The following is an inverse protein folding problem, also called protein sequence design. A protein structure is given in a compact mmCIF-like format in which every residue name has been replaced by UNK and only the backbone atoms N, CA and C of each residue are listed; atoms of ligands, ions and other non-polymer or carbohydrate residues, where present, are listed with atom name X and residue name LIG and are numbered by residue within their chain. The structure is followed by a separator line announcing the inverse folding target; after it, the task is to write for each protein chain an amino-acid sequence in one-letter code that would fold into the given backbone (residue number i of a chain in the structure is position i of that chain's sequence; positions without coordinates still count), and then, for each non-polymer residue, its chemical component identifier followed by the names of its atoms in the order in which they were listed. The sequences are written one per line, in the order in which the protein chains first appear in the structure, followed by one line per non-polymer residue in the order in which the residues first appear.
data_IF_016320940982
#
_entry.id   IF_016320940982
#
_cell.length_a   1.000
_cell.length_b   1.000
_cell.length_c   1.000
_cell.angle_alpha   90.00
_cell.angle_beta   90.00
_cell.angle_gamma   90.00
#
_symmetry.space_group_name_H-M   'P 1'
#
loop_
_entity.id
_entity.type
_entity.pdbx_description
1 polymer ?
#
# COMPACT_ATOMS: atom_id res chain seq x y z
N UNK A 1 10.55 13.47 6.70
CA UNK A 1 11.25 12.31 6.72
C UNK A 1 10.27 10.83 6.34
N UNK A 2 10.78 10.22 5.44
CA UNK A 2 10.32 8.95 4.82
C UNK A 2 11.05 8.01 6.21
N UNK A 3 9.63 7.37 7.27
CA UNK A 3 10.01 6.63 8.14
C UNK A 3 10.33 5.28 7.59
N UNK A 4 12.05 5.10 7.83
CA UNK A 4 12.49 4.09 7.73
C UNK A 4 11.14 2.64 8.32
N UNK A 5 11.16 1.83 7.29
CA UNK A 5 9.83 0.55 7.91
C UNK A 5 10.25 -0.09 8.45
N UNK A 6 9.74 -0.11 9.73
CA UNK A 6 9.69 -1.64 10.75
C UNK A 6 9.30 -2.49 10.48
N UNK A 7 10.42 -3.44 11.59
CA UNK A 7 9.88 -5.04 10.96
C UNK A 7 8.26 -5.34 11.29
N UNK A 8 8.05 -4.24 12.55
CA UNK A 8 6.31 -4.27 13.25
C UNK A 8 5.47 -4.12 11.88
N UNK A 9 5.91 -3.09 11.83
CA UNK A 9 4.74 -2.64 9.95
C UNK A 9 4.31 -3.30 9.00
N UNK A 10 5.65 -4.85 8.42
CA UNK A 10 5.30 -6.07 8.22
C UNK A 10 4.77 -7.00 8.72
N UNK A 11 4.90 -7.46 9.97
CA UNK A 11 3.79 -8.16 10.88
C UNK A 11 2.43 -7.47 10.75
N UNK A 12 1.94 -6.25 11.27
CA UNK A 12 1.45 -5.57 10.62
C UNK A 12 0.17 -5.72 9.09
N UNK A 13 1.02 -5.73 8.38
CA UNK A 13 0.59 -5.90 6.70
C UNK A 13 0.51 -7.64 6.71
N UNK A 14 1.21 -8.60 7.60
CA UNK A 14 1.10 -9.92 7.22
C UNK A 14 -0.31 -10.42 7.70
N UNK A 15 -0.92 -9.29 8.41
CA UNK A 15 -1.99 -9.81 9.57
C UNK A 15 -3.46 -9.78 7.92
N UNK A 16 -2.82 -8.98 6.70
CA UNK A 16 -3.47 -9.18 5.58
C UNK A 16 -3.77 -10.34 4.74
N UNK A 17 -2.63 -11.53 5.33
CA UNK A 17 -3.25 -12.79 4.82
C UNK A 17 -4.22 -13.70 6.05
N UNK A 18 -4.69 -13.06 7.20
CA UNK A 18 -5.70 -13.59 7.22
C UNK A 18 -7.19 -13.30 7.48
N UNK A 19 -6.90 -11.54 6.24
CA UNK A 19 -8.23 -11.58 5.83
C UNK A 19 -8.99 -12.51 4.69
N UNK A 20 -10.06 -12.88 4.99
CA UNK A 20 -10.93 -14.18 4.27
C UNK A 20 -10.61 -14.00 2.55
N UNK A 21 -9.97 -13.20 2.16
CA UNK A 21 -10.12 -13.05 0.66
C UNK A 21 -8.93 -11.25 0.26
N UNK A 22 -8.45 -11.96 -1.19
CA UNK A 22 -7.63 -11.19 -2.29
C UNK A 22 -8.38 -9.72 -2.35
N UNK A 23 -9.86 -9.92 -2.40
CA UNK A 23 -10.72 -8.40 -2.65
C UNK A 23 -10.60 -7.87 -1.84
N UNK A 24 -10.88 -8.45 -0.38
CA UNK A 24 -11.17 -7.77 0.92
C UNK A 24 -9.72 -7.14 1.49
N UNK A 25 -8.68 -7.69 0.88
CA UNK A 25 -7.29 -6.73 1.13
C UNK A 25 -7.06 -5.51 0.46
N UNK A 26 -7.58 -5.52 -0.98
CA UNK A 26 -7.74 -5.01 -1.86
C UNK A 26 -8.14 -3.22 -1.73
N UNK A 27 -9.67 -3.97 -1.61
CA UNK A 27 -10.77 -2.72 -0.69
C UNK A 27 -10.65 -1.90 0.25
N UNK A 28 -9.57 -2.99 1.65
CA UNK A 28 -8.91 -2.11 2.67
C UNK A 28 -7.54 -1.81 2.59
N UNK A 29 -6.68 -1.71 1.66
CA UNK A 29 -5.48 -0.79 1.12
C UNK A 29 -6.39 0.64 0.22
N UNK A 30 -7.56 0.49 -0.99
CA UNK A 30 -7.95 1.59 -0.66
C UNK A 30 -8.67 2.07 -0.51
N UNK A 31 -9.61 1.49 0.18
CA UNK A 31 -9.70 2.88 1.09
C UNK A 31 -8.55 3.20 1.98
N UNK A 32 -8.29 2.82 2.86
CA UNK A 32 -7.18 3.43 3.17
C UNK A 32 -6.20 4.30 2.37
N UNK A 33 -5.90 4.36 1.19
CA UNK A 33 -5.49 5.51 -0.18
C UNK A 33 -6.64 6.49 -0.54
N UNK A 34 -7.37 6.17 -0.31
CA UNK A 34 -8.96 7.25 -1.29
C UNK A 34 -9.64 7.58 0.11
N UNK A 35 -9.70 7.17 1.36
CA UNK A 35 -10.39 8.32 2.15
C UNK A 35 -9.45 8.59 3.67
N UNK A 36 -10.16 10.01 4.26
CA UNK A 36 -9.21 10.10 5.52
C UNK A 36 -9.83 8.97 6.90
N UNK A 37 -8.82 8.67 8.08
CA UNK A 37 -9.79 7.60 8.62
C UNK A 37 -10.87 7.91 9.47
N UNK A 38 -11.65 8.86 8.70
CA UNK A 38 -13.10 8.76 9.63
C UNK A 38 -14.02 8.59 8.63
N UNK A 39 -13.89 7.77 7.78
CA UNK A 39 -14.88 6.97 7.16
C UNK A 39 -14.85 5.43 6.95
N UNK A 40 -14.00 5.18 7.48
CA UNK A 40 -13.64 3.55 6.99
C UNK A 40 -14.57 2.64 7.91
N UNK A 41 -15.34 2.41 7.17
CA UNK A 41 -16.37 1.55 7.73
C UNK A 41 -16.24 0.34 8.47
N UNK A 42 -17.41 -0.68 9.00
CA UNK A 42 -17.20 -1.89 9.50
C UNK A 42 -15.80 -2.75 9.43
N UNK A 43 -15.29 -2.19 8.40
CA UNK A 43 -13.83 -3.26 7.79
C UNK A 43 -12.66 -2.77 9.39
N UNK A 44 -12.68 -1.65 9.72
CA UNK A 44 -11.92 -1.31 10.69
C UNK A 44 -12.43 -2.21 11.98
N UNK A 45 -13.29 -3.01 12.27
CA UNK A 45 -13.90 -3.34 13.43
C UNK A 45 -12.88 -4.61 13.25
N UNK A 46 -11.87 -5.30 11.80
CA UNK A 46 -11.82 -6.24 11.88
C UNK A 46 -10.44 -6.83 12.96
N UNK A 47 -9.20 -5.77 13.04
CA UNK A 47 -8.11 -5.88 13.70
C UNK A 47 -7.47 -4.71 14.18
N UNK A 48 -7.22 -5.08 15.65
CA UNK A 48 -6.62 -4.33 16.46
C UNK A 48 -5.52 -3.79 16.29
N UNK A 49 -4.96 -4.23 14.82
CA UNK A 49 -3.87 -3.30 14.54
C UNK A 49 -4.04 -2.70 13.26
N UNK A 50 -5.33 -2.03 12.93
CA UNK A 50 -6.31 -1.16 11.96
C UNK A 50 -5.01 -0.19 11.50
N UNK A 51 -5.24 1.07 12.60
CA UNK A 51 -4.21 1.89 12.80
C UNK A 51 -2.97 1.94 12.05
N UNK A 52 -1.67 0.99 12.42
CA UNK A 52 -0.60 -0.01 12.40
C UNK A 52 -0.34 -0.23 11.14
N UNK A 53 -1.64 -0.96 10.32
CA UNK A 53 -1.62 -1.05 8.87
C UNK A 53 -1.67 0.18 8.43
N UNK A 54 -2.80 1.20 8.55
CA UNK A 54 -3.24 2.21 7.95
C UNK A 54 -1.40 3.08 7.52
N UNK A 55 -0.19 3.19 8.63
CA UNK A 55 0.23 3.72 8.68
C UNK A 55 1.47 3.47 8.12
N UNK A 56 1.71 1.78 7.90
CA UNK A 56 2.53 1.44 7.06
C UNK A 56 2.69 1.21 5.64
N UNK A 57 0.99 1.29 4.80
CA UNK A 57 0.79 1.00 4.05
C UNK A 57 0.72 2.79 3.72
N UNK A 58 0.73 3.60 4.23
CA UNK A 58 0.86 4.97 4.01
C UNK A 58 2.52 5.46 3.62
N UNK A 59 3.06 5.14 4.70
CA UNK A 59 4.67 5.31 4.73
C UNK A 59 5.33 4.25 3.73
N UNK A 60 4.66 3.15 3.23
CA UNK A 60 5.29 2.76 2.14
C UNK A 60 5.03 3.25 0.69
N UNK A 61 3.78 3.52 0.61
CA UNK A 61 2.85 4.47 -0.49
C UNK A 61 3.87 5.99 -0.72
N UNK A 62 4.20 6.61 0.11
CA UNK A 62 5.20 7.86 0.44
C UNK A 62 6.25 7.50 -0.39
N UNK A 63 7.07 6.64 0.51
CA UNK A 63 8.32 6.26 0.31
C UNK A 63 8.39 6.05 -1.15
N UNK A 64 7.46 4.89 -1.98
CA UNK A 64 7.49 4.71 -3.41
C UNK A 64 7.24 6.02 -4.20
N UNK A 65 6.48 6.94 -3.91
CA UNK A 65 6.18 8.07 -4.21
C UNK A 65 8.00 9.27 -4.49
N UNK A 66 7.76 9.20 -2.97
CA UNK A 66 9.25 10.02 -2.66
C UNK A 66 10.35 9.59 -3.89
N UNK A 67 10.81 8.11 -3.64
CA UNK A 67 11.75 7.82 -4.53
C UNK A 67 11.72 7.42 -6.05
N UNK A 68 9.90 7.57 -6.37
CA UNK A 68 9.75 7.34 -8.02
C UNK A 68 9.52 5.82 -8.28
N UNK A 69 9.55 5.06 -7.58
CA UNK A 69 9.76 3.64 -7.80
C UNK A 69 8.13 3.41 -8.44
N UNK A 70 7.97 3.21 -9.72
CA UNK A 70 6.92 3.07 -11.01
C UNK A 70 7.35 1.02 -11.47
N UNK A 71 8.11 0.85 -10.85
CA UNK A 71 8.59 -0.86 -11.30
C UNK A 71 8.09 -1.44 -10.60
N UNK A 72 7.64 -2.51 -10.38
CA UNK A 72 7.36 -3.93 -9.71
C UNK A 72 8.07 -4.64 -9.04
N UNK A 73 9.35 -4.68 -9.62
CA UNK A 73 10.66 -4.84 -8.78
C UNK A 73 11.22 -4.42 -8.10
N UNK A 74 11.06 -2.96 -8.10
CA UNK A 74 11.63 -2.16 -7.37
C UNK A 74 11.02 -1.86 -6.20
N UNK A 75 9.90 -2.17 -5.91
CA UNK A 75 8.81 -2.15 -4.91
C UNK A 75 8.59 -3.06 -4.35
N UNK A 76 9.10 -4.30 -4.76
CA UNK A 76 9.20 -6.19 -4.31
C UNK A 76 10.75 -5.90 -3.68
N UNK A 77 11.13 -5.47 -4.24
CA UNK A 77 12.87 -5.17 -2.94
C UNK A 77 12.24 -4.40 -1.93
N UNK A 78 11.99 -3.45 -1.79
CA UNK A 78 11.78 -3.17 -0.27
C UNK A 78 10.85 -4.36 0.65
N UNK A 79 10.73 -4.96 -0.07
CA UNK A 79 9.85 -6.08 1.10
C UNK A 79 10.71 -7.02 1.46
N UNK A 80 10.99 -7.86 3.04
CA UNK A 80 12.05 -8.38 3.38
C UNK A 80 11.97 -10.11 3.29
N UNK A 81 13.22 -10.44 2.71
CA UNK A 81 13.20 -11.70 1.76
C UNK A 81 11.98 -13.06 2.33
N UNK A 82 11.45 -12.81 3.65
CA UNK A 82 10.71 -13.83 4.75
C UNK A 82 9.56 -13.28 4.70
N UNK A 83 9.05 -12.70 3.68
CA UNK A 83 7.97 -11.75 3.09
C UNK A 83 7.13 -12.64 2.22
N UNK A 84 5.67 -13.02 2.92
CA UNK A 84 5.01 -13.82 1.86
C UNK A 84 5.01 -13.46 0.10
N UNK A 85 4.92 -14.39 -0.43
CA UNK A 85 5.27 -14.08 -1.88
C UNK A 85 3.79 -13.44 -2.38
N UNK A 86 2.60 -14.30 -1.90
CA UNK A 86 1.70 -13.18 -2.79
C UNK A 86 0.74 -12.41 -1.81
N UNK A 87 1.56 -12.19 -1.08
CA UNK A 87 0.74 -10.89 -0.26
C UNK A 87 2.06 -10.07 -0.86
N UNK A 88 3.35 -9.74 -0.93
CA UNK A 88 3.85 -8.97 -1.27
C UNK A 88 3.68 -8.43 -2.94
N UNK A 89 3.45 -9.42 -3.66
CA UNK A 89 3.06 -8.80 -4.90
C UNK A 89 1.84 -8.31 -4.91
N UNK A 90 0.40 -9.03 -4.04
CA UNK A 90 -0.70 -8.08 -4.20
C UNK A 90 -0.53 -6.66 -3.57
N UNK A 91 0.35 -6.49 -2.23
CA UNK A 91 0.55 -4.96 -2.18
C UNK A 91 1.14 -3.96 -3.81
N UNK A 92 2.14 -4.99 -3.81
CA UNK A 92 2.99 -4.19 -5.00
C UNK A 92 2.16 -3.74 -6.26
N UNK A 93 1.09 -4.89 -6.78
CA UNK A 93 -0.06 -4.49 -7.29
C UNK A 93 -1.06 -2.70 -7.20
N UNK A 94 -1.55 -3.25 -6.05
CA UNK A 94 -2.48 -1.95 -5.44
C UNK A 94 -1.36 -0.84 -5.05
N UNK A 95 -0.50 -0.71 -4.41
CA UNK A 95 0.81 0.42 -4.55
C UNK A 95 0.81 1.19 -5.84
N UNK A 96 1.27 0.24 -7.24
CA UNK A 96 1.47 0.60 -8.19
C UNK A 96 -0.11 1.75 -9.05
N UNK A 97 -1.27 0.31 -8.47
CA UNK A 97 -2.00 1.47 -9.15
C UNK A 97 -2.29 2.43 -8.45
N UNK A 98 -2.60 2.85 -7.19
CA UNK A 98 -2.51 3.95 -6.12
C UNK A 98 -1.53 5.01 -6.41
N UNK A 99 -0.02 4.41 -6.82
CA UNK A 99 0.66 5.66 -7.02
C UNK A 99 0.29 6.21 -8.43
N UNK A 100 -0.05 4.95 -9.88
CA UNK A 100 -0.58 5.90 -11.06
C UNK A 100 -1.61 7.01 -11.03
N UNK A 101 -2.62 6.85 -9.63
CA UNK A 101 -3.74 6.63 -9.73
C UNK A 101 -3.72 8.70 -9.05
N UNK A 102 -2.78 8.84 -7.99
CA UNK A 102 -2.05 9.87 -7.16
C UNK A 102 -1.26 11.01 -7.94
N UNK A 103 -0.45 10.35 -8.63
CA UNK A 103 0.46 10.98 -9.58
C UNK A 103 -0.35 11.40 -10.75
N UNK A 104 -1.47 10.86 -11.24
CA UNK A 104 -2.67 11.37 -12.17
C UNK A 104 -2.73 12.64 -11.85
N UNK A 105 -3.62 12.17 -10.64
CA UNK A 105 -4.39 13.51 -9.99
C UNK A 105 -3.61 14.63 -9.49
N UNK A 106 -2.19 14.92 -9.58
CA UNK A 106 -1.30 15.56 -9.08
C UNK A 106 -0.66 16.75 -10.03
N UNK A 107 -1.45 17.10 -11.45
CA UNK A 107 -0.85 17.40 -12.33
C UNK A 107 -0.67 16.62 -13.17
N UNK A 108 -1.32 16.45 -14.73
CA UNK A 108 -0.84 16.03 -15.92
C UNK A 108 0.28 16.73 -16.42
N UNK A 109 1.14 16.07 -17.32
CA UNK A 109 1.39 16.39 -18.61
C UNK A 109 2.38 15.29 -19.49
N UNK A 110 2.45 15.20 -21.02
CA UNK A 110 2.93 14.44 -21.75
C UNK A 110 2.97 13.08 -21.63
N UNK A 111 1.52 12.63 -22.23
CA UNK A 111 1.39 11.86 -23.87
C UNK A 111 1.69 12.48 -24.86
N UNK A 112 3.21 13.41 -25.12
CA UNK A 112 3.64 14.09 -26.78
C UNK A 112 4.29 12.96 -27.05
N UNK A 113 4.09 12.35 -28.34
CA UNK A 113 4.78 11.94 -29.28
C UNK A 113 5.10 10.21 -28.82
N UNK A 114 4.12 9.24 -29.65
CA UNK A 114 4.62 9.06 -31.01
C UNK A 114 3.14 8.97 -32.19
#
# INVERSE_FOLDING_TARGET
MAAAMREEDFVALQSLLKASSKDAVRQLCQECFSCPPGRLGPLALFTSSFPQLVSALHSLTRHVVFCGLTGAEDILALFPENFHQNLKNLLTKIILENVATRLLHHCPPFLSTQ
#
